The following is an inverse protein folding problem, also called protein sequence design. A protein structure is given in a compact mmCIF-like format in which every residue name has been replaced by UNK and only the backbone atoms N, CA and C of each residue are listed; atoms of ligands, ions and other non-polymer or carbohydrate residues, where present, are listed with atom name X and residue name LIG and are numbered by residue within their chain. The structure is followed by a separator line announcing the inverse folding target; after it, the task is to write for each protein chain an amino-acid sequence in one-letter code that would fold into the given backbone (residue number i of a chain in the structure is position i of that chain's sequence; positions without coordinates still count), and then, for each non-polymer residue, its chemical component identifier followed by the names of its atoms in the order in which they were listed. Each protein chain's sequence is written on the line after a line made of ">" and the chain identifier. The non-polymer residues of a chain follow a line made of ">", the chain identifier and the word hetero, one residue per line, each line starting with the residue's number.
data_IF_228735504869
#
_entry.id   IF_228735504869
#
_cell.length_a   1.000
_cell.length_b   1.000
_cell.length_c   1.000
_cell.angle_alpha   90.00
_cell.angle_beta   90.00
_cell.angle_gamma   90.00
#
_symmetry.space_group_name_H-M   'P 1'
#
loop_
_entity.id
_entity.type
_entity.pdbx_description
1 polymer ?
#
# COMPACT_ATOMS: atom_id res chain seq x y z
N UNK A 1 -14.23 45.79 -15.63
CA UNK A 1 -14.36 44.76 -14.58
C UNK A 1 -13.25 45.47 -13.59
N UNK A 2 -12.22 46.50 -13.68
CA UNK A 2 -11.25 47.20 -12.99
C UNK A 2 -10.99 47.38 -11.60
N UNK A 3 -12.21 47.11 -11.22
CA UNK A 3 -12.20 47.34 -9.05
C UNK A 3 -12.38 46.55 -7.98
N UNK A 4 -12.36 45.54 -8.38
CA UNK A 4 -12.93 44.81 -7.16
C UNK A 4 -11.60 44.40 -6.48
N UNK A 5 -11.51 44.95 -5.38
CA UNK A 5 -10.52 44.72 -4.34
C UNK A 5 -10.79 43.71 -3.38
N UNK A 6 -10.08 43.05 -2.56
CA UNK A 6 -10.47 42.26 -1.96
C UNK A 6 -10.81 42.97 -0.34
N UNK A 7 -11.58 42.26 0.69
CA UNK A 7 -11.97 42.80 1.93
C UNK A 7 -10.48 43.00 2.95
N UNK A 8 -10.72 43.78 3.52
CA UNK A 8 -9.49 43.90 4.74
C UNK A 8 -9.18 43.14 5.51
N UNK A 9 -10.67 42.32 5.92
CA UNK A 9 -10.50 41.32 6.73
C UNK A 9 -10.23 39.78 5.81
N UNK A 10 -9.14 39.70 5.98
CA UNK A 10 -8.89 38.13 4.94
C UNK A 10 -9.69 36.99 5.80
N UNK A 11 -10.14 36.87 6.53
CA UNK A 11 -10.41 35.69 7.27
C UNK A 11 -11.75 35.48 6.75
N UNK A 12 -12.35 37.02 6.49
CA UNK A 12 -13.87 36.69 5.25
C UNK A 12 -13.77 36.36 4.22
N UNK A 13 -12.89 36.43 3.55
CA UNK A 13 -12.25 36.37 2.57
C UNK A 13 -12.03 34.42 1.91
N UNK A 14 -11.03 34.43 3.08
CA UNK A 14 -10.86 32.60 3.40
C UNK A 14 -12.10 31.82 3.62
N UNK A 15 -13.09 32.28 4.47
CA UNK A 15 -14.65 31.75 4.90
C UNK A 15 -15.33 31.91 3.59
N UNK A 16 -15.42 33.11 2.74
CA UNK A 16 -15.97 33.22 1.82
C UNK A 16 -16.13 32.26 -0.08
N UNK A 17 -16.78 31.37 -0.58
CA UNK A 17 -16.18 30.65 -1.52
C UNK A 17 -15.85 30.93 -3.10
N UNK A 18 -16.97 32.21 -2.91
CA UNK A 18 -16.96 33.02 -4.43
C UNK A 18 -15.47 34.15 -4.33
N UNK A 19 -15.28 34.52 -3.20
CA UNK A 19 -13.99 35.55 -2.66
C UNK A 19 -12.16 34.16 -3.06
N UNK A 20 -13.01 33.40 -2.39
CA UNK A 20 -11.49 32.54 -2.61
C UNK A 20 -11.30 32.46 -3.95
N UNK A 21 -12.76 31.82 -4.87
CA UNK A 21 -12.45 31.77 -6.20
C UNK A 21 -11.67 32.85 -6.91
N UNK A 22 -12.32 34.17 -6.43
CA UNK A 22 -11.66 35.37 -7.11
C UNK A 22 -10.04 35.63 -6.51
N UNK A 23 -9.89 34.79 -5.29
CA UNK A 23 -8.30 34.78 -4.89
C UNK A 23 -7.12 34.04 -5.81
N UNK A 24 -8.32 32.97 -6.22
CA UNK A 24 -8.01 31.72 -7.19
C UNK A 24 -7.40 32.08 -8.63
N UNK A 25 -8.39 33.11 -9.04
CA UNK A 25 -8.06 33.89 -10.29
C UNK A 25 -7.17 34.54 -10.37
N UNK A 26 -6.92 35.35 -9.34
CA UNK A 26 -5.83 36.65 -9.19
C UNK A 26 -5.16 36.06 -8.01
N UNK A 27 -4.36 35.23 -8.06
CA UNK A 27 -3.36 34.86 -6.65
C UNK A 27 -2.56 36.67 -6.69
N UNK A 28 -2.65 36.93 -5.57
CA UNK A 28 -1.84 38.11 -5.00
C UNK A 28 -0.70 37.63 -3.29
N UNK A 29 0.72 37.83 -3.74
CA UNK A 29 1.27 37.11 -2.79
C UNK A 29 1.33 38.12 -1.53
N UNK A 30 1.00 38.54 -1.54
CA UNK A 30 0.34 40.01 -0.58
C UNK A 30 -0.53 39.30 0.19
N UNK A 31 -1.80 39.07 -0.27
CA UNK A 31 -2.99 38.73 0.35
C UNK A 31 -2.47 37.40 1.16
N UNK A 32 -1.76 36.06 0.76
CA UNK A 32 -1.02 34.99 1.45
C UNK A 32 -0.02 35.28 2.42
N UNK A 33 0.64 36.63 2.54
CA UNK A 33 1.17 37.14 3.36
C UNK A 33 0.44 37.61 4.45
N UNK A 34 -0.53 38.17 4.00
CA UNK A 34 -1.58 39.23 5.02
C UNK A 34 -1.99 38.28 5.86
N UNK A 35 -2.48 36.51 5.45
CA UNK A 35 -2.92 35.35 5.89
C UNK A 35 -1.78 34.79 7.28
N UNK A 36 -0.20 34.72 6.33
CA UNK A 36 0.00 34.29 7.39
C UNK A 36 1.20 35.23 8.28
N UNK A 37 1.33 36.38 8.41
CA UNK A 37 0.90 37.32 9.30
C UNK A 37 -0.01 37.23 9.77
N UNK A 38 -1.82 37.11 9.94
CA UNK A 38 -2.40 36.83 11.27
C UNK A 38 -2.20 35.70 11.68
N UNK A 39 -2.07 34.72 11.22
CA UNK A 39 -2.00 33.43 11.56
C UNK A 39 -0.14 33.69 13.22
N UNK A 40 0.51 34.15 12.31
CA UNK A 40 1.54 34.63 13.28
C UNK A 40 1.14 35.49 14.77
N UNK A 41 0.55 36.62 14.16
CA UNK A 41 0.06 37.31 15.48
C UNK A 41 -1.05 36.37 16.19
N UNK A 42 -1.83 35.23 15.72
CA UNK A 42 -2.50 34.83 16.76
C UNK A 42 -1.91 33.76 17.24
N UNK A 43 -0.72 33.33 17.04
CA UNK A 43 0.28 32.21 17.49
C UNK A 43 0.58 32.58 18.44
N UNK A 44 1.78 34.28 18.43
CA UNK A 44 2.16 34.82 19.31
C UNK A 44 1.55 35.07 20.38
N UNK A 45 0.01 35.34 20.49
CA UNK A 45 -0.92 36.13 21.65
C UNK A 45 -1.73 34.89 22.24
N UNK A 46 -1.20 33.57 21.66
CA UNK A 46 -1.55 32.33 22.37
C UNK A 46 0.04 32.33 23.05
N UNK A 47 1.49 32.33 22.77
CA UNK A 47 2.09 32.17 23.60
C UNK A 47 2.51 32.92 24.31
N UNK A 48 1.88 34.27 24.37
CA UNK A 48 2.16 35.51 25.45
C UNK A 48 0.79 35.14 26.32
N UNK A 49 0.57 34.36 26.47
CA UNK A 49 -0.94 34.11 27.01
C UNK A 49 -2.30 35.15 27.56
N UNK A 50 -2.06 35.76 25.95
CA UNK A 50 -2.92 37.02 25.79
C UNK A 50 -4.46 36.41 25.06
N UNK A 51 -4.67 35.24 24.98
CA UNK A 51 -5.41 34.55 23.97
C UNK A 51 -5.42 33.29 24.17
N UNK A 52 -6.83 32.57 23.93
CA UNK A 52 -7.11 30.68 24.44
C UNK A 52 -6.73 30.37 23.20
N UNK A 53 -6.31 29.26 23.76
CA UNK A 53 -6.13 27.98 22.28
C UNK A 53 -7.40 27.63 21.73
N UNK A 54 -8.38 27.89 21.94
CA UNK A 54 -9.54 27.73 20.99
C UNK A 54 -9.61 29.11 19.84
N UNK A 55 -9.19 29.85 20.45
CA UNK A 55 -9.02 30.99 19.21
C UNK A 55 -8.23 30.50 18.12
N UNK A 56 -7.10 30.04 18.26
CA UNK A 56 -6.05 29.93 17.27
C UNK A 56 -6.63 28.34 16.41
N UNK A 57 -7.28 27.66 16.81
CA UNK A 57 -8.11 26.73 16.01
C UNK A 57 -8.94 26.79 15.43
N UNK A 58 -9.43 27.80 15.33
CA UNK A 58 -11.09 28.78 15.33
C UNK A 58 -10.39 28.81 13.75
N UNK A 59 -9.02 29.55 14.31
CA UNK A 59 -8.40 29.97 12.85
C UNK A 59 -7.96 29.22 11.64
N UNK A 60 -7.33 28.34 12.27
CA UNK A 60 -6.33 27.23 11.84
C UNK A 60 -7.86 26.54 11.08
N UNK A 61 -8.95 26.09 11.34
CA UNK A 61 -9.69 25.22 10.45
C UNK A 61 -10.53 26.09 9.22
N UNK A 62 -10.79 28.26 9.40
CA UNK A 62 -10.75 28.48 8.16
C UNK A 62 -9.63 28.57 7.30
N UNK A 63 -8.57 28.40 7.73
CA UNK A 63 -7.46 27.56 6.77
C UNK A 63 -7.38 26.83 6.02
N UNK A 64 -7.68 25.45 6.96
CA UNK A 64 -7.80 24.06 6.73
C UNK A 64 -8.99 24.06 5.65
N UNK A 65 -10.35 24.51 5.52
CA UNK A 65 -11.02 24.96 4.75
C UNK A 65 -10.90 25.37 3.65
N UNK A 66 -10.01 26.87 3.28
CA UNK A 66 -9.40 27.23 2.11
C UNK A 66 -8.62 26.36 1.60
N UNK A 67 -7.47 25.90 2.09
CA UNK A 67 -6.48 24.53 1.54
C UNK A 67 -7.39 23.07 0.84
N UNK A 68 -8.30 22.93 1.78
CA UNK A 68 -8.95 21.63 1.31
C UNK A 68 -9.43 22.07 0.36
N UNK A 69 -10.45 23.10 0.06
CA UNK A 69 -11.24 23.81 -0.52
C UNK A 69 -10.46 24.37 -2.42
N UNK A 70 -9.20 24.57 -1.63
CA UNK A 70 -8.55 24.86 -3.06
C UNK A 70 -7.55 23.85 -3.72
N UNK A 71 -7.50 22.92 -3.03
CA UNK A 71 -5.96 21.87 -2.97
C UNK A 71 -5.04 22.55 -2.98
N UNK A 72 -4.30 23.28 -2.69
CA UNK A 72 -3.11 23.93 -2.44
C UNK A 72 -2.98 24.78 -1.29
N UNK A 73 -1.72 24.08 -0.96
CA UNK A 73 -1.24 25.04 0.47
C UNK A 73 -0.15 26.10 0.04
N UNK A 74 -0.54 27.28 -0.13
CA UNK A 74 0.52 28.39 -0.31
C UNK A 74 1.91 28.44 0.43
N UNK A 75 2.80 28.79 0.19
CA UNK A 75 4.35 28.65 0.63
C UNK A 75 4.31 28.79 1.77
N UNK A 76 3.73 30.47 2.00
CA UNK A 76 3.68 31.28 2.86
C UNK A 76 2.88 31.18 4.58
N UNK A 77 1.93 29.71 4.11
CA UNK A 77 1.37 29.14 4.57
C UNK A 77 2.16 28.08 5.65
N UNK A 78 3.08 27.57 4.34
CA UNK A 78 4.25 26.02 5.28
C UNK A 78 5.12 27.08 5.64
N UNK A 79 5.29 27.76 5.43
CA UNK A 79 6.23 28.59 6.04
C UNK A 79 6.18 29.06 7.62
N UNK A 80 4.75 29.45 7.87
CA UNK A 80 4.31 29.75 9.05
C UNK A 80 4.26 28.05 9.89
N UNK A 81 3.98 26.98 9.30
CA UNK A 81 4.12 25.84 9.76
C UNK A 81 5.47 25.86 10.49
N UNK A 82 6.43 25.78 9.97
CA UNK A 82 7.81 25.39 10.18
C UNK A 82 8.22 25.90 11.10
N UNK A 83 7.47 27.47 11.72
CA UNK A 83 7.58 27.68 13.17
C UNK A 83 6.66 27.80 14.24
N UNK A 84 5.28 27.22 13.78
CA UNK A 84 4.49 26.79 14.58
C UNK A 84 4.41 25.28 15.52
N UNK A 85 5.23 24.49 14.51
CA UNK A 85 5.77 23.01 15.28
C UNK A 85 7.14 23.05 16.03
N UNK A 86 7.59 24.12 16.01
CA UNK A 86 8.53 24.61 16.94
C UNK A 86 8.13 25.15 18.52
N UNK A 87 6.85 25.45 18.41
CA UNK A 87 6.17 25.73 19.63
C UNK A 87 4.74 25.29 20.24
N UNK A 88 4.71 24.26 18.81
CA UNK A 88 3.46 23.52 19.28
C UNK A 88 3.57 22.11 20.04
N UNK A 89 2.68 21.81 21.36
CA UNK A 89 3.09 20.47 22.08
C UNK A 89 2.65 19.33 21.47
N UNK A 90 2.12 19.27 19.96
CA UNK A 90 1.39 18.52 19.83
C UNK A 90 -0.18 17.99 20.36
N UNK A 91 -0.69 19.12 21.27
CA UNK A 91 -2.25 18.84 21.47
C UNK A 91 -2.90 19.84 20.42
N UNK A 92 -4.38 18.88 20.55
CA UNK A 92 -5.23 19.71 20.00
C UNK A 92 -5.77 18.85 18.72
N UNK A 93 -6.30 19.84 17.63
CA UNK A 93 -6.59 19.03 16.60
C UNK A 93 -5.67 19.31 15.45
N UNK A 94 -4.87 17.58 15.36
CA UNK A 94 -4.07 17.02 14.57
C UNK A 94 -4.06 16.74 13.22
N UNK A 95 -6.12 16.56 12.86
CA UNK A 95 -6.18 15.61 12.08
C UNK A 95 -6.45 17.11 10.80
N UNK A 96 -6.63 18.61 11.78
CA UNK A 96 -6.86 19.93 11.11
C UNK A 96 -5.58 20.23 10.65
N UNK A 97 -4.04 19.43 10.93
CA UNK A 97 -3.08 19.80 10.41
C UNK A 97 -2.59 18.87 9.31
N UNK A 98 -2.59 17.66 9.53
CA UNK A 98 -2.66 16.49 8.55
C UNK A 98 -3.80 16.64 7.51
N UNK A 99 -4.63 17.20 7.47
CA UNK A 99 -5.66 17.63 6.07
C UNK A 99 -5.02 18.73 5.78
N UNK A 100 -4.44 19.43 6.11
CA UNK A 100 -3.66 20.67 5.37
C UNK A 100 -2.59 20.24 4.94
N UNK A 101 -1.49 19.94 5.56
CA UNK A 101 -0.17 19.00 4.85
C UNK A 101 -0.30 18.22 3.99
N UNK A 102 -1.60 17.45 3.99
CA UNK A 102 -1.52 16.70 2.69
C UNK A 102 -1.87 17.68 0.93
N UNK A 103 -2.02 19.22 1.38
CA UNK A 103 -2.02 19.48 0.35
C UNK A 103 -0.54 20.30 -0.28
N UNK A 104 0.61 19.80 0.81
CA UNK A 104 1.68 20.66 0.67
C UNK A 104 2.05 20.17 -0.96
N UNK A 105 3.18 21.48 -1.82
CA UNK A 105 3.42 21.29 -2.81
C UNK A 105 4.25 20.48 -3.09
N UNK A 106 4.30 19.72 -4.90
CA UNK A 106 5.67 18.85 -5.04
C UNK A 106 6.83 19.30 -4.93
N UNK A 107 7.83 19.09 -3.93
CA UNK A 107 8.94 19.10 -4.34
C UNK A 107 10.28 18.67 -3.32
N UNK A 108 11.41 18.81 -3.69
CA UNK A 108 12.04 18.00 -2.95
C UNK A 108 11.49 17.60 -1.39
N UNK A 109 11.62 15.83 -1.50
CA UNK A 109 11.11 15.95 0.01
C UNK A 109 11.90 16.18 0.81
N UNK A 110 13.50 15.80 0.81
CA UNK A 110 14.46 16.60 1.76
C UNK A 110 13.91 17.67 2.10
N UNK A 111 14.43 18.49 1.55
CA UNK A 111 13.45 19.95 1.63
C UNK A 111 12.42 19.80 2.76
N UNK A 112 11.54 19.63 2.59
CA UNK A 112 10.26 19.47 3.17
C UNK A 112 10.17 18.60 4.32
N UNK A 113 11.15 17.53 4.08
CA UNK A 113 10.99 16.72 5.53
C UNK A 113 11.32 17.57 6.43
N UNK A 114 12.76 18.13 6.25
CA UNK A 114 13.83 18.80 7.07
C UNK A 114 12.93 20.36 7.65
N UNK A 115 12.70 21.07 6.71
CA UNK A 115 11.72 22.19 7.23
C UNK A 115 10.38 22.10 7.88
N UNK A 116 9.54 21.05 7.77
CA UNK A 116 8.28 20.80 7.87
C UNK A 116 7.75 19.56 8.91
N UNK A 117 7.65 18.24 8.02
CA UNK A 117 7.71 17.09 7.86
C UNK A 117 8.40 16.69 9.65
N UNK A 118 9.94 16.56 9.51
CA UNK A 118 10.42 16.09 10.56
C UNK A 118 10.06 16.78 11.74
N UNK A 119 9.71 18.36 12.05
CA UNK A 119 9.67 18.82 13.36
C UNK A 119 7.91 18.63 13.63
N UNK A 120 7.14 18.08 12.28
CA UNK A 120 5.74 17.91 12.76
C UNK A 120 5.60 16.69 13.51
N UNK A 121 6.39 15.45 12.88
CA UNK A 121 6.82 14.57 13.58
C UNK A 121 7.20 14.11 15.08
N UNK A 122 8.01 15.45 15.30
CA UNK A 122 8.79 15.49 16.66
C UNK A 122 7.84 16.16 17.61
N UNK A 123 6.65 16.69 17.13
CA UNK A 123 5.52 17.30 17.75
C UNK A 123 4.38 16.39 18.89
N UNK A 124 3.76 15.69 17.23
CA UNK A 124 2.81 14.63 17.70
C UNK A 124 3.72 13.29 18.11
N UNK A 125 4.98 13.14 18.40
CA UNK A 125 5.49 11.86 18.81
C UNK A 125 4.96 11.51 20.12
N UNK A 126 3.92 10.44 19.77
CA UNK A 126 3.32 10.35 21.70
C UNK A 126 2.84 8.71 21.74
N UNK A 127 3.54 8.56 20.54
CA UNK A 127 3.44 6.76 20.65
C UNK A 127 2.09 5.73 20.65
N UNK A 128 1.37 6.96 20.51
CA UNK A 128 -0.33 6.18 20.12
C UNK A 128 -0.04 5.85 18.69
N UNK A 129 -0.79 4.49 18.72
CA UNK A 129 -0.94 4.35 17.13
C UNK A 129 -1.95 5.01 16.19
N UNK A 130 -3.05 5.58 16.85
CA UNK A 130 -3.94 6.76 16.32
C UNK A 130 -2.99 7.74 15.60
N UNK A 131 -2.17 8.35 16.32
CA UNK A 131 -1.08 9.24 15.92
C UNK A 131 -0.55 8.89 14.47
N UNK A 132 0.31 7.65 14.75
CA UNK A 132 0.35 6.95 13.45
C UNK A 132 0.23 6.85 12.45
N UNK A 133 -1.09 6.19 12.46
CA UNK A 133 -2.57 6.14 11.48
C UNK A 133 -2.91 7.53 11.01
N UNK A 134 -2.83 8.59 11.90
CA UNK A 134 -3.14 9.67 10.94
C UNK A 134 -1.97 10.26 10.32
N UNK A 135 -0.53 9.90 10.81
CA UNK A 135 0.26 10.66 9.95
C UNK A 135 0.58 10.01 8.71
N UNK A 136 0.26 8.32 8.80
CA UNK A 136 0.33 7.64 6.88
C UNK A 136 -1.04 8.06 6.26
N UNK A 137 -1.91 8.30 6.64
CA UNK A 137 -3.04 9.14 6.22
C UNK A 137 -2.97 10.13 5.53
N UNK A 138 -2.23 11.22 5.71
CA UNK A 138 -1.74 12.40 5.78
C UNK A 138 -0.27 12.10 4.35
N UNK A 139 0.65 11.34 4.57
CA UNK A 139 1.24 10.59 3.66
C UNK A 139 0.79 9.92 1.99
N UNK A 140 -0.43 9.21 2.76
CA UNK A 140 -1.47 8.70 1.58
C UNK A 140 -2.06 10.20 0.64
N UNK A 141 -2.48 11.07 1.43
CA UNK A 141 -3.56 12.00 0.25
C UNK A 141 -2.30 12.87 0.44
N UNK A 142 -0.99 13.17 0.74
CA UNK A 142 -0.03 13.67 -0.22
C UNK A 142 0.44 12.67 -1.36
N UNK A 143 0.89 12.16 -1.40
CA UNK A 143 1.53 11.33 -2.63
C UNK A 143 -0.46 11.40 -3.88
N UNK A 144 -1.47 11.01 -3.37
CA UNK A 144 -2.77 11.11 -4.15
C UNK A 144 -2.88 12.85 -4.41
N UNK A 145 -2.44 13.56 -3.86
CA UNK A 145 -2.44 14.86 -4.07
C UNK A 145 -1.20 15.49 -5.24
N UNK A 146 0.17 14.82 -5.02
CA UNK A 146 0.99 14.60 -5.66
C UNK A 146 0.88 14.14 -7.52
N UNK A 147 0.03 12.76 -6.96
CA UNK A 147 -0.53 12.15 -8.07
C UNK A 147 -1.06 13.15 -9.17
N UNK A 148 -2.54 13.82 -8.94
CA UNK A 148 -2.89 14.29 -9.26
C UNK A 148 -3.04 15.66 -10.33
N UNK A 149 -1.34 16.19 -9.63
CA UNK A 149 -0.59 17.45 -9.98
C UNK A 149 0.40 16.90 -11.03
N UNK A 150 0.89 15.44 -10.99
CA UNK A 150 1.29 14.91 -12.34
C UNK A 150 0.76 14.77 -13.13
N UNK A 151 -0.18 14.34 -13.03
CA UNK A 151 -1.16 13.49 -14.05
C UNK A 151 -2.13 14.64 -15.03
N UNK A 152 -2.43 15.73 -14.17
CA UNK A 152 -2.64 17.57 -14.76
C UNK A 152 -1.41 18.57 -15.70
N UNK A 153 -0.01 17.85 -15.41
CA UNK A 153 1.13 18.85 -15.56
C UNK A 153 0.90 18.05 -17.04
N UNK A 154 1.49 19.03 -17.82
CA UNK A 154 2.01 18.85 -19.67
C UNK A 154 3.62 18.28 -18.97
N UNK A 155 4.00 18.90 -18.26
CA UNK A 155 5.57 18.34 -18.10
C UNK A 155 6.12 17.42 -16.83
N UNK A 156 6.42 16.70 -16.87
CA UNK A 156 6.77 15.99 -15.48
C UNK A 156 7.86 16.59 -15.03
N UNK A 157 8.09 16.88 -13.93
CA UNK A 157 9.31 17.77 -13.20
C UNK A 157 10.31 16.53 -13.29
N UNK A 158 11.48 16.93 -13.29
CA UNK A 158 12.95 16.03 -13.50
C UNK A 158 13.12 15.11 -11.87
N UNK A 159 12.85 16.34 -10.89
CA UNK A 159 12.82 15.75 -9.55
C UNK A 159 11.34 14.73 -8.87
N UNK A 160 10.54 14.79 -9.90
CA UNK A 160 8.80 14.62 -9.26
C UNK A 160 9.59 12.52 -9.01
N UNK A 161 10.41 11.67 -9.76
CA UNK A 161 10.38 10.52 -9.29
C UNK A 161 10.82 10.55 -7.90
N UNK A 162 12.10 10.99 -7.78
CA UNK A 162 12.72 10.96 -6.40
C UNK A 162 11.77 11.41 -5.47
N UNK A 163 11.17 12.63 -5.46
CA UNK A 163 10.16 12.83 -4.36
C UNK A 163 9.32 12.12 -3.88
N UNK A 164 8.80 11.20 -4.97
CA UNK A 164 7.91 10.03 -4.59
C UNK A 164 8.40 9.27 -3.83
N UNK A 165 9.58 8.63 -4.69
CA UNK A 165 10.12 7.67 -3.99
C UNK A 165 10.59 8.03 -2.64
N UNK A 166 10.94 8.62 -2.16
CA UNK A 166 11.44 9.22 -0.92
C UNK A 166 10.87 9.55 -0.28
N UNK A 167 9.35 10.16 -0.13
CA UNK A 167 8.05 10.10 0.33
C UNK A 167 7.82 8.58 0.69
N UNK A 168 7.68 7.77 -0.14
CA UNK A 168 7.07 6.03 -0.32
C UNK A 168 8.32 5.72 0.87
N UNK A 169 9.21 5.97 0.83
CA UNK A 169 10.90 4.98 1.62
C UNK A 169 10.10 5.42 3.09
N UNK A 170 9.70 6.95 3.22
CA UNK A 170 9.60 7.28 4.71
C UNK A 170 8.49 6.89 5.21
N UNK A 171 7.60 7.15 4.23
CA UNK A 171 5.76 6.65 4.68
C UNK A 171 6.10 4.93 5.03
N UNK A 172 7.14 4.24 4.51
CA UNK A 172 7.11 2.68 4.51
C UNK A 172 7.86 2.35 5.53
N UNK A 173 8.73 3.35 6.52
CA UNK A 173 9.42 3.15 7.55
C UNK A 173 8.23 3.45 8.72
N UNK A 174 7.67 4.54 8.51
CA UNK A 174 6.22 4.84 9.50
C UNK A 174 5.55 3.18 9.23
N UNK A 175 5.20 2.59 8.42
CA UNK A 175 4.40 1.74 8.28
C UNK A 175 4.72 0.45 9.02
N UNK A 176 6.23 0.35 8.72
CA UNK A 176 6.84 -0.63 9.45
C UNK A 176 6.64 -0.67 10.97
N UNK A 177 6.90 0.47 11.26
CA UNK A 177 6.71 0.98 13.16
C UNK A 177 5.11 0.96 13.37
N UNK A 178 4.45 0.93 13.02
CA UNK A 178 2.92 1.22 13.34
C UNK A 178 2.47 0.06 12.93
N UNK A 179 2.87 -1.23 12.45
CA UNK A 179 2.68 -2.44 11.95
C UNK A 179 3.10 -3.40 13.51
N UNK A 180 4.25 -2.97 13.79
CA UNK A 180 5.19 -3.36 14.71
C UNK A 180 4.08 -3.01 16.02
N UNK A 181 4.02 -1.28 16.64
CA UNK A 181 3.63 -1.49 17.74
C UNK A 181 2.08 -1.52 17.24
N UNK A 182 0.66 -1.85 16.24
CA UNK A 182 -0.37 -1.57 16.23
C UNK A 182 -0.70 -2.86 15.12
N UNK A 183 -0.35 -3.94 15.84
CA UNK A 183 -0.81 -5.20 14.43
C UNK A 183 -2.34 -5.06 14.56
N UNK A 184 -3.54 -4.55 14.20
CA UNK A 184 -4.48 -4.38 13.78
C UNK A 184 -4.56 -4.29 12.12
N UNK A 185 -6.32 -4.63 11.92
CA UNK A 185 -6.52 -4.78 10.54
C UNK A 185 -6.69 -2.88 10.09
N UNK A 186 -6.77 -2.42 10.83
CA UNK A 186 -6.81 -1.38 10.78
C UNK A 186 -5.76 -0.52 10.64
N UNK A 187 -4.55 -0.59 10.55
CA UNK A 187 -3.04 -0.36 10.67
C UNK A 187 -2.51 -1.50 9.46
N UNK A 188 -3.24 -2.23 9.00
CA UNK A 188 -3.36 -3.17 7.86
C UNK A 188 -3.63 -2.33 6.74
N UNK A 189 -5.07 -2.06 7.25
CA UNK A 189 -5.67 -1.33 5.71
C UNK A 189 -5.21 -0.49 5.69
N UNK A 190 -4.81 0.02 6.05
CA UNK A 190 -4.02 2.07 5.66
C UNK A 190 -2.54 1.99 4.89
N UNK A 191 -1.82 0.72 5.81
CA UNK A 191 -0.73 0.42 5.04
C UNK A 191 -0.92 0.25 3.18
N UNK A 192 -1.83 -1.00 3.17
CA UNK A 192 -2.18 -1.19 1.99
C UNK A 192 -2.65 0.09 1.29
N UNK A 193 -3.34 0.97 1.62
CA UNK A 193 -4.18 1.70 0.84
C UNK A 193 -3.03 2.62 0.32
N UNK A 194 -2.16 3.03 1.06
CA UNK A 194 -1.09 4.04 0.93
C UNK A 194 0.15 2.86 -0.32
N UNK A 195 -0.09 2.21 -0.02
CA UNK A 195 0.72 1.70 -1.64
C UNK A 195 0.13 1.26 -2.89
N UNK A 196 -1.42 1.04 -2.48
CA UNK A 196 -2.35 1.27 -3.37
C UNK A 196 -2.85 2.57 -4.24
N UNK A 197 -2.78 3.65 -3.30
CA UNK A 197 -2.23 5.08 -3.74
C UNK A 197 -0.92 5.19 -4.27
N UNK A 198 0.19 4.93 -4.28
CA UNK A 198 1.38 4.76 -5.19
C UNK A 198 0.96 4.44 -6.23
N UNK A 199 0.80 2.68 -6.59
CA UNK A 199 0.46 2.01 -7.95
C UNK A 199 -0.36 2.98 -8.46
N UNK A 200 -1.33 3.46 -8.02
CA UNK A 200 -2.06 4.76 -9.11
C UNK A 200 -1.66 5.68 -9.82
N UNK A 201 0.34 5.83 -9.71
CA UNK A 201 1.31 6.58 -10.59
C UNK A 201 1.67 5.27 -11.40
N UNK A 202 2.21 4.05 -10.83
CA UNK A 202 3.08 3.13 -11.76
C UNK A 202 2.32 2.65 -12.86
N UNK A 203 0.72 2.48 -12.75
CA UNK A 203 -0.31 2.08 -13.70
C UNK A 203 -0.85 2.68 -14.82
N UNK A 204 -0.90 4.29 -14.43
CA UNK A 204 -0.66 5.52 -15.16
C UNK A 204 -0.12 5.64 -16.18
N UNK A 205 -0.56 5.52 -17.39
CA UNK A 205 -0.36 5.65 -19.18
C UNK A 205 1.03 6.36 -19.58
N UNK A 206 1.28 7.75 -18.42
CA UNK A 206 2.36 8.68 -19.26
C UNK A 206 3.16 8.41 -17.86
N UNK A 207 2.51 8.71 -16.16
CA UNK A 207 3.94 8.25 -15.37
C UNK A 207 4.52 7.13 -14.85
N UNK A 208 3.58 6.15 -15.20
CA UNK A 208 4.23 4.96 -15.46
C UNK A 208 6.33 4.93 -15.90
N UNK A 209 6.18 5.95 -17.24
CA UNK A 209 7.52 5.91 -17.49
C UNK A 209 8.35 7.39 -16.63
N UNK A 210 7.54 7.94 -15.97
CA UNK A 210 8.84 8.91 -15.43
C UNK A 210 8.99 8.82 -13.47
N UNK A 211 8.30 8.14 -12.99
CA UNK A 211 8.05 7.70 -11.36
C UNK A 211 8.92 5.87 -11.64
N UNK A 212 9.49 6.04 -10.04
CA UNK A 212 10.14 5.24 -10.03
C UNK A 212 9.52 4.49 -8.86
N UNK A 213 9.66 2.57 -9.00
CA UNK A 213 9.21 1.59 -8.12
C UNK A 213 10.18 2.17 -7.21
N UNK A 214 9.48 2.48 -5.82
CA UNK A 214 10.09 2.39 -4.40
C UNK A 214 9.69 1.08 -3.53
N UNK A 215 10.33 0.53 -3.18
CA UNK A 215 9.57 -0.99 -2.49
C UNK A 215 9.25 -0.73 -1.20
N UNK A 216 8.20 -1.38 -0.45
CA UNK A 216 7.61 -1.65 0.59
C UNK A 216 9.20 -2.25 1.54
N UNK A 217 9.65 -2.05 2.89
CA UNK A 217 10.23 -3.05 3.43
C UNK A 217 10.10 -4.25 3.76
N UNK A 218 10.99 -5.41 3.25
CA UNK A 218 10.58 -6.63 3.49
C UNK A 218 10.16 -7.05 4.33
N UNK A 219 10.58 -6.52 5.64
CA UNK A 219 10.33 -7.27 6.95
C UNK A 219 8.57 -6.46 6.80
N UNK A 220 8.31 -5.32 6.24
CA UNK A 220 6.53 -5.10 6.14
C UNK A 220 5.64 -6.24 4.99
N UNK A 221 6.14 -6.35 4.28
CA UNK A 221 5.96 -7.68 3.40
C UNK A 221 5.51 -8.53 4.05
N UNK A 222 6.78 -9.12 4.50
CA UNK A 222 6.45 -10.58 5.41
C UNK A 222 5.42 -10.56 6.64
N UNK A 223 5.32 -9.24 7.24
CA UNK A 223 4.17 -9.14 8.35
C UNK A 223 3.10 -9.18 7.86
N UNK A 224 2.55 -8.21 6.75
CA UNK A 224 1.36 -8.49 5.84
C UNK A 224 0.94 -9.69 5.17
N UNK A 225 2.26 -10.30 4.74
CA UNK A 225 1.83 -11.90 4.24
C UNK A 225 1.42 -12.87 4.96
N UNK A 226 1.73 -12.44 6.31
CA UNK A 226 1.35 -13.64 7.73
C UNK A 226 0.61 -13.21 8.59
N UNK A 227 -0.04 -12.23 7.97
CA UNK A 227 -1.65 -11.62 8.21
C UNK A 227 -2.95 -12.86 8.60
N UNK A 228 -3.25 -12.69 9.32
CA UNK A 228 -5.00 -13.48 9.46
C UNK A 228 -6.11 -12.79 8.62
N UNK A 229 -5.38 -12.06 7.70
CA UNK A 229 -6.73 -11.82 6.84
C UNK A 229 -6.56 -11.45 5.76
N UNK A 230 -7.41 -12.62 5.24
CA UNK A 230 -7.28 -13.26 3.25
C UNK A 230 -7.05 -12.21 2.88
N UNK A 231 -7.75 -10.83 3.03
CA UNK A 231 -7.85 -9.54 2.13
C UNK A 231 -6.67 -8.95 1.99
N UNK A 232 -6.21 -8.95 3.13
CA UNK A 232 -4.57 -8.38 3.70
C UNK A 232 -3.92 -9.16 2.69
N UNK A 233 -3.84 -10.50 2.08
CA UNK A 233 -2.48 -11.16 1.71
C UNK A 233 -2.87 -10.72 0.36
N UNK A 234 -4.35 -11.10 -0.07
CA UNK A 234 -5.07 -10.85 -1.42
C UNK A 234 -4.32 -9.60 -2.00
N UNK A 235 -4.38 -7.73 -1.48
CA UNK A 235 -4.14 -7.21 -1.46
C UNK A 235 -2.69 -6.77 -1.93
N UNK A 236 -1.86 -7.28 -0.62
CA UNK A 236 -0.40 -7.75 -0.78
C UNK A 236 -0.01 -8.24 -2.36
N UNK A 237 -0.63 -9.20 -2.73
CA UNK A 237 -0.05 -10.16 -4.24
C UNK A 237 -0.73 -9.41 -5.00
N UNK A 238 -1.62 -8.35 -5.00
CA UNK A 238 -1.99 -7.41 -6.27
C UNK A 238 -0.78 -6.61 -6.21
N UNK A 239 -0.53 -5.75 -5.24
CA UNK A 239 0.71 -4.92 -5.54
C UNK A 239 2.22 -5.29 -5.71
N UNK A 240 2.19 -6.45 -5.23
CA UNK A 240 3.16 -7.17 -5.59
C UNK A 240 3.67 -7.42 -7.05
N UNK A 241 2.10 -8.46 -7.79
CA UNK A 241 1.86 -7.88 -9.02
C UNK A 241 1.89 -7.14 -9.81
N UNK A 242 1.54 -5.67 -9.14
CA UNK A 242 1.71 -5.15 -10.09
C UNK A 242 3.19 -4.04 -10.35
N UNK A 243 3.71 -4.46 -9.29
CA UNK A 243 5.32 -3.98 -9.12
C UNK A 243 6.08 -5.36 -10.07
N UNK A 244 5.57 -6.15 -10.32
CA UNK A 244 6.39 -7.51 -11.30
C UNK A 244 6.04 -6.36 -12.96
N UNK A 245 5.04 -6.53 -13.13
CA UNK A 245 4.61 -5.87 -14.22
C UNK A 245 4.97 -4.12 -14.47
N UNK A 246 5.82 -3.70 -13.31
CA UNK A 246 6.23 -2.33 -13.98
C UNK A 246 7.79 -2.48 -13.89
N UNK A 247 8.39 -2.92 -13.50
CA UNK A 247 9.67 -4.01 -13.84
C UNK A 247 9.77 -4.47 -15.17
N UNK A 248 9.01 -5.51 -15.28
CA UNK A 248 8.92 -5.66 -16.84
C UNK A 248 8.87 -4.97 -17.86
N UNK A 249 8.03 -3.41 -17.24
CA UNK A 249 8.44 -2.59 -18.53
C UNK A 249 9.30 -1.84 -18.36
N UNK A 250 9.80 -1.42 -17.55
CA UNK A 250 11.05 -0.38 -17.52
C UNK A 250 11.88 -1.35 -17.71
N UNK A 251 12.08 -2.75 -17.99
CA UNK A 251 13.28 -3.46 -17.99
C UNK A 251 13.39 -3.80 -20.11
N UNK A 252 11.97 -3.70 -20.49
CA UNK A 252 11.70 -3.38 -21.90
C UNK A 252 12.30 -1.86 -22.82
N UNK A 253 11.99 -0.95 -21.88
CA UNK A 253 12.51 0.49 -22.30
C UNK A 253 13.86 0.43 -22.50
N UNK A 254 14.05 1.19 -23.90
CA UNK A 254 15.59 1.45 -23.74
C UNK A 254 15.93 2.82 -23.64
N UNK A 255 16.26 3.64 -22.92
CA UNK A 255 16.17 5.09 -22.90
C UNK A 255 16.78 6.05 -23.49
N UNK A 256 15.82 7.24 -24.02
CA UNK A 256 16.78 7.72 -25.20
C UNK A 256 17.12 9.12 -24.50
N UNK A 257 18.86 9.14 -24.84
CA UNK A 257 19.15 10.37 -24.01
C UNK A 257 18.51 12.37 -24.29
N UNK A 258 17.61 11.79 -24.83
CA UNK A 258 16.55 13.25 -25.26
C UNK A 258 15.20 13.21 -24.33
N UNK A 259 15.20 11.93 -24.06
CA UNK A 259 13.30 12.27 -22.85
C UNK A 259 14.24 11.08 -21.21
N UNK A 260 13.78 12.15 -20.24
CA UNK A 260 14.10 11.30 -19.28
C UNK A 260 12.94 10.35 -18.63
N UNK A 261 13.26 9.15 -19.29
CA UNK A 261 12.88 8.02 -18.87
C UNK A 261 12.88 6.69 -18.22
N UNK A 262 12.02 6.38 -17.07
CA UNK A 262 12.65 5.10 -16.74
C UNK A 262 12.84 3.91 -17.49
N UNK A 263 13.96 3.43 -17.28
CA UNK A 263 14.60 1.97 -18.19
C UNK A 263 15.29 1.11 -16.93
N UNK A 264 15.74 0.09 -17.50
CA UNK A 264 16.72 -0.92 -16.65
C UNK A 264 17.53 0.09 -15.63
N UNK A 265 18.32 0.96 -16.35
CA UNK A 265 19.54 1.71 -15.33
C UNK A 265 19.13 2.64 -14.41
N UNK A 266 17.65 2.56 -14.52
CA UNK A 266 16.69 3.31 -13.15
C UNK A 266 16.60 2.21 -12.12
N UNK A 267 16.93 1.15 -11.89
CA UNK A 267 16.79 0.07 -10.75
C UNK A 267 18.60 -0.39 -10.46
N UNK A 268 18.89 -0.36 -9.43
CA UNK A 268 19.87 -1.24 -8.74
C UNK A 268 19.60 -2.88 -8.92
N UNK A 269 20.68 -3.24 -9.29
CA UNK A 269 20.61 -5.21 -9.34
C UNK A 269 20.41 -5.01 -7.30
N UNK A 270 20.49 -4.40 -6.57
CA UNK A 270 20.26 -4.37 -5.40
C UNK A 270 18.38 -4.56 -5.14
N UNK A 271 17.91 -3.46 -5.45
CA UNK A 271 16.12 -3.30 -5.84
C UNK A 271 15.65 -4.42 -6.63
N UNK A 272 15.82 -5.25 -7.85
CA UNK A 272 15.50 -6.42 -8.49
C UNK A 272 15.75 -7.53 -7.22
N UNK A 273 16.91 -7.47 -7.31
CA UNK A 273 17.44 -8.69 -6.69
C UNK A 273 15.96 -8.82 -4.94
N UNK A 274 16.35 -8.24 -4.16
CA UNK A 274 15.08 -7.79 -3.33
C UNK A 274 13.83 -8.01 -3.70
N UNK A 275 13.36 -7.31 -4.63
CA UNK A 275 12.01 -7.45 -5.20
C UNK A 275 11.93 -9.11 -5.77
N UNK A 276 12.49 -10.08 -5.91
CA UNK A 276 12.72 -11.42 -6.85
C UNK A 276 13.07 -12.14 -5.28
N UNK A 277 13.50 -11.74 -4.15
CA UNK A 277 13.89 -12.30 -2.80
C UNK A 277 12.47 -12.77 -2.50
N UNK A 278 11.74 -11.07 -2.61
CA UNK A 278 9.98 -11.26 -1.57
C UNK A 278 9.27 -12.32 -2.95
N UNK A 279 9.39 -11.69 -3.75
CA UNK A 279 8.48 -12.27 -4.53
C UNK A 279 8.28 -14.08 -4.72
N UNK A 280 9.95 -14.73 -4.61
CA UNK A 280 9.96 -16.28 -4.87
C UNK A 280 9.37 -16.53 -3.49
N UNK A 281 9.84 -15.99 -2.36
CA UNK A 281 9.20 -16.16 -1.07
C UNK A 281 7.36 -16.44 -0.92
N UNK A 282 6.76 -15.49 -1.59
CA UNK A 282 5.69 -15.83 -1.47
C UNK A 282 4.91 -16.54 -2.44
N UNK A 283 5.86 -16.76 -3.20
CA UNK A 283 5.31 -17.95 -4.39
C UNK A 283 5.19 -19.30 -3.65
N UNK A 284 6.83 -19.61 -2.68
CA UNK A 284 7.11 -20.61 -2.23
C UNK A 284 6.49 -21.15 -1.21
N UNK A 285 5.67 -19.92 -0.51
CA UNK A 285 4.68 -20.03 0.85
C UNK A 285 3.20 -20.64 0.08
N UNK A 286 2.45 -19.89 -1.19
CA UNK A 286 1.35 -20.13 -1.33
C UNK A 286 1.48 -21.38 -2.16
N UNK A 287 2.11 -21.76 -3.19
CA UNK A 287 1.72 -22.16 -4.13
C UNK A 287 2.66 -23.63 -4.51
N UNK A 288 4.39 -23.26 -4.17
CA UNK A 288 5.79 -24.59 -4.50
C UNK A 288 5.64 -25.04 -3.55
N UNK A 289 4.76 -25.01 -2.05
CA UNK A 289 4.63 -25.51 -0.59
C UNK A 289 6.61 -26.12 0.02
N UNK A 290 6.96 -24.59 -0.13
CA UNK A 290 8.78 -24.15 -0.22
C UNK A 290 8.74 -23.56 1.25
N UNK A 291 7.96 -23.00 2.05
CA UNK A 291 8.08 -22.46 2.37
C UNK A 291 9.42 -21.92 3.53
N UNK A 292 10.31 -20.55 3.65
CA UNK A 292 11.10 -20.68 4.40
C UNK A 292 12.45 -21.39 3.70
N UNK A 293 12.58 -21.68 2.50
CA UNK A 293 13.57 -22.20 2.07
C UNK A 293 14.77 -20.80 1.35
N UNK A 294 15.97 -20.85 1.46
CA UNK A 294 16.98 -20.19 1.42
C UNK A 294 17.99 -20.99 0.26
N UNK A 295 17.86 -21.80 -0.44
CA UNK A 295 17.94 -22.79 -1.38
C UNK A 295 19.15 -22.12 -2.28
N UNK A 296 18.04 -20.86 -2.96
CA UNK A 296 18.53 -19.93 -3.97
C UNK A 296 19.09 -18.76 -3.44
N UNK A 297 20.05 -18.52 -4.17
CA UNK A 297 20.68 -16.61 -3.85
C UNK A 297 19.96 -15.45 -4.21
N UNK A 298 19.14 -15.83 -4.22
CA UNK A 298 18.02 -14.76 -4.37
C UNK A 298 16.70 -15.26 -2.82
N UNK A 299 16.10 -16.33 -2.47
CA UNK A 299 15.70 -16.52 -1.49
C UNK A 299 16.19 -15.57 0.37
N UNK A 300 15.01 -15.53 1.28
CA UNK A 300 15.14 -14.29 2.09
C UNK A 300 14.67 -15.51 3.28
N UNK A 301 13.93 -16.71 2.51
CA UNK A 301 13.55 -17.49 3.92
C UNK A 301 12.27 -16.21 4.96
N UNK A 302 11.54 -15.42 4.03
CA UNK A 302 10.68 -14.61 4.48
C UNK A 302 11.42 -14.00 6.11
N UNK A 303 12.60 -13.49 6.09
CA UNK A 303 13.59 -13.45 7.23
C UNK A 303 13.53 -14.73 8.58
N UNK A 304 12.84 -15.32 8.30
CA UNK A 304 12.65 -16.21 9.91
C UNK A 304 14.41 -16.90 10.05
N UNK A 305 15.20 -16.85 10.72
CA UNK A 305 16.23 -17.00 11.43
C UNK A 305 16.57 -18.58 11.49
N UNK A 306 17.18 -19.39 10.68
CA UNK A 306 17.91 -20.68 10.23
C UNK A 306 17.42 -21.39 11.89
N UNK A 307 17.87 -21.21 12.95
CA UNK A 307 17.80 -21.57 14.40
C UNK A 307 15.83 -21.92 14.23
N UNK A 308 15.43 -20.52 14.37
CA UNK A 308 13.88 -20.65 14.23
C UNK A 308 12.94 -21.50 13.73
N UNK A 309 13.91 -21.56 12.61
CA UNK A 309 12.64 -22.51 11.19
C UNK A 309 13.16 -24.02 11.55
N UNK A 310 14.34 -24.53 11.89
CA UNK A 310 14.87 -26.19 12.06
C UNK A 310 14.24 -25.71 13.56
N UNK A 311 13.58 -25.60 14.90
CA UNK A 311 12.61 -25.82 15.92
C UNK A 311 11.51 -26.17 15.27
N UNK A 312 11.03 -25.21 14.32
CA UNK A 312 9.56 -24.74 14.13
C UNK A 312 9.56 -26.52 13.46
N UNK A 313 10.32 -26.87 12.35
CA UNK A 313 10.28 -28.01 11.59
C UNK A 313 10.37 -29.48 12.60
N UNK A 314 10.76 -29.02 13.63
CA UNK A 314 10.84 -30.38 14.95
C UNK A 314 9.79 -30.74 15.67
N UNK A 315 9.35 -29.21 15.79
CA UNK A 315 7.98 -29.41 16.34
C UNK A 315 7.29 -29.81 15.42
N UNK A 316 6.84 -29.46 14.30
CA UNK A 316 5.53 -29.78 13.71
C UNK A 316 6.19 -31.10 13.09
N UNK A 317 7.05 -31.98 12.63
CA UNK A 317 7.63 -33.40 12.46
C UNK A 317 7.03 -34.15 14.09
N UNK A 318 7.17 -33.75 15.54
CA UNK A 318 6.92 -34.15 16.40
C UNK A 318 5.39 -34.20 16.45
N UNK A 319 4.45 -33.49 16.08
CA UNK A 319 2.78 -33.11 16.16
C UNK A 319 2.23 -34.30 15.20
N UNK A 320 2.55 -34.14 13.89
CA UNK A 320 1.81 -35.06 13.11
C UNK A 320 3.56 -35.51 11.93
N UNK A 321 3.70 -36.50 11.56
CA UNK A 321 4.49 -37.13 10.54
C UNK A 321 4.51 -36.80 9.86
N UNK A 322 2.67 -36.61 8.94
CA UNK A 322 2.49 -36.61 7.90
C UNK A 322 2.55 -35.51 7.07
N UNK A 323 3.23 -33.92 8.61
CA UNK A 323 2.95 -32.89 7.92
C UNK A 323 4.63 -32.10 7.85
N UNK A 324 4.95 -31.06 7.09
CA UNK A 324 5.98 -30.28 7.24
C UNK A 324 5.53 -28.99 7.02
N UNK A 325 6.53 -28.18 7.55
CA UNK A 325 6.32 -26.65 8.05
C UNK A 325 6.01 -25.42 6.79
N UNK A 326 6.52 -26.14 5.57
CA UNK A 326 6.56 -25.60 4.35
C UNK A 326 4.77 -26.22 3.96
N UNK A 327 4.47 -27.63 3.81
CA UNK A 327 3.35 -27.92 3.27
C UNK A 327 1.95 -26.91 4.52
N UNK A 328 2.16 -26.67 5.55
CA UNK A 328 1.21 -26.18 6.17
C UNK A 328 1.11 -24.81 5.96
N UNK A 329 1.81 -23.92 5.11
CA UNK A 329 1.49 -22.57 4.91
C UNK A 329 1.36 -22.65 3.73
N UNK A 330 0.69 -24.38 2.78
CA UNK A 330 0.16 -23.86 1.37
C UNK A 330 -1.09 -23.23 1.24
N UNK A 331 -1.21 -23.05 -0.10
CA UNK A 331 -2.97 -22.61 -0.31
C UNK A 331 -4.00 -23.81 0.03
N UNK A 332 -3.72 -24.95 0.57
CA UNK A 332 -4.77 -25.84 1.05
C UNK A 332 -4.93 -26.16 2.29
N UNK A 333 -3.61 -25.78 3.04
CA UNK A 333 -3.14 -25.83 4.84
C UNK A 333 -3.37 -24.60 5.58
N UNK A 334 -2.97 -23.85 4.83
CA UNK A 334 -2.48 -22.53 5.64
C UNK A 334 -3.73 -22.10 6.13
N UNK A 335 -3.73 -21.31 7.40
CA UNK A 335 -4.63 -20.67 8.71
C UNK A 335 -5.55 -19.72 7.55
N UNK A 336 -4.91 -18.84 6.86
CA UNK A 336 -5.78 -17.66 5.95
C UNK A 336 -6.31 -18.30 4.73
N UNK A 337 -5.93 -19.22 4.31
CA UNK A 337 -6.88 -20.30 2.78
C UNK A 337 -7.82 -21.76 2.78
N UNK A 338 -7.42 -22.20 4.08
CA UNK A 338 -7.77 -23.66 4.06
C UNK A 338 -9.49 -23.67 4.11
N UNK A 339 -9.89 -23.02 4.51
CA UNK A 339 -11.33 -22.76 4.74
C UNK A 339 -11.85 -22.75 3.91
N UNK A 340 -11.24 -21.53 2.19
CA UNK A 340 -11.90 -21.52 1.00
C UNK A 340 -11.83 -22.83 0.03
N UNK A 341 -10.53 -23.19 0.36
CA UNK A 341 -9.66 -24.50 -0.08
C UNK A 341 -10.53 -25.67 -0.20
N UNK A 342 -11.23 -25.81 1.31
CA UNK A 342 -12.63 -27.13 1.50
C UNK A 342 -13.88 -26.76 0.74
N UNK A 343 -14.10 -25.13 0.91
CA UNK A 343 -15.40 -25.13 0.64
C UNK A 343 -15.50 -24.99 -0.92
N UNK A 344 -14.34 -24.65 -1.30
CA UNK A 344 -14.04 -24.77 -3.25
C UNK A 344 -14.13 -26.31 -3.49
N UNK A 345 -13.56 -27.08 -2.61
CA UNK A 345 -13.77 -28.84 -3.34
C UNK A 345 -14.73 -29.37 -3.14
N UNK A 346 -15.75 -29.01 -1.98
CA UNK A 346 -17.11 -29.64 -1.36
C UNK A 346 -18.16 -28.57 -2.77
N UNK A 347 -17.54 -27.35 -3.19
CA UNK A 347 -18.74 -27.07 -4.46
C UNK A 347 -18.40 -27.78 -5.50
N UNK A 348 -17.53 -28.23 -5.66
CA UNK A 348 -16.62 -28.95 -6.72
C UNK A 348 -17.43 -30.76 -6.86
N UNK A 349 -17.86 -31.18 -5.45
CA UNK A 349 -18.59 -32.10 -5.06
C UNK A 349 -19.46 -32.15 -5.47
N UNK A 350 -20.34 -31.12 -5.11
CA UNK A 350 -21.94 -30.83 -4.95
C UNK A 350 -22.51 -30.89 -6.28
N UNK A 351 -21.29 -30.30 -7.37
CA UNK A 351 -21.80 -30.23 -8.68
C UNK A 351 -21.59 -31.16 -9.73
N UNK A 352 -20.29 -31.85 -8.91
CA UNK A 352 -20.59 -33.78 -9.77
C UNK A 352 -21.19 -34.19 -9.68
N UNK A 353 -21.96 -34.34 -8.11
CA UNK A 353 -22.68 -35.44 -7.50
C UNK A 353 -24.01 -35.34 -8.09
N UNK A 354 -24.58 -33.64 -8.20
CA UNK A 354 -25.90 -33.58 -8.94
C UNK A 354 -25.83 -34.14 -10.91
N UNK A 355 -24.83 -34.62 -11.00
CA UNK A 355 -24.41 -35.02 -12.54
C UNK A 355 -24.59 -36.79 -12.35
N UNK A 356 -23.46 -37.17 -11.72
CA UNK A 356 -23.13 -37.88 -11.55
C UNK A 356 -23.45 -39.08 -10.10
N UNK A 357 -24.35 -39.95 -10.03
CA UNK A 357 -24.60 -40.57 -9.12
C UNK A 357 -24.05 -41.74 -8.83
N UNK A 358 -22.67 -42.00 -9.22
CA UNK A 358 -21.76 -42.98 -8.72
C UNK A 358 -20.75 -42.28 -8.08
N UNK A 359 -20.97 -41.05 -7.48
CA UNK A 359 -20.21 -40.40 -6.58
C UNK A 359 -20.96 -40.64 -5.39
N UNK A 360 -20.05 -41.70 -4.56
CA UNK A 360 -20.51 -41.62 -3.18
C UNK A 360 -19.60 -41.62 -2.29
N UNK A 361 -18.16 -40.84 -2.68
CA UNK A 361 -17.69 -40.32 -1.48
C UNK A 361 -16.96 -38.91 -1.58
N UNK A 362 -17.32 -38.26 -0.81
CA UNK A 362 -16.69 -36.97 -0.60
C UNK A 362 -15.16 -36.46 0.11
N UNK A 363 -14.80 -35.93 -0.20
CA UNK A 363 -13.08 -35.68 1.06
C UNK A 363 -13.48 -35.24 2.35
N UNK A 364 -12.28 -35.70 2.97
CA UNK A 364 -12.30 -35.21 4.81
C UNK A 364 -11.54 -34.35 4.95
N UNK A 365 -11.28 -33.45 3.84
CA UNK A 365 -10.17 -32.57 4.67
C UNK A 365 -9.14 -32.80 4.60
N UNK A 366 -7.78 -31.88 5.41
CA UNK A 366 -7.42 -31.01 4.17
C UNK A 366 -6.67 -31.57 2.62
N UNK A 367 -7.33 -30.78 1.78
CA UNK A 367 -6.50 -31.13 0.69
C UNK A 367 -4.57 -31.61 0.26
N UNK A 368 -4.25 -32.44 -0.41
CA UNK A 368 -2.51 -33.37 -0.61
C UNK A 368 -3.42 -33.72 -1.83
N UNK A 369 -2.41 -33.88 -2.59
CA UNK A 369 -1.99 -35.08 -4.04
C UNK A 369 -2.36 -36.08 -3.68
N UNK A 370 -1.95 -36.74 -2.72
CA UNK A 370 -2.37 -37.99 -2.19
C UNK A 370 -3.75 -38.42 -1.84
N UNK A 371 -4.32 -37.33 -0.97
CA UNK A 371 -5.67 -37.24 -0.89
C UNK A 371 -6.49 -37.32 -2.12
N UNK A 372 -6.33 -36.39 -3.22
CA UNK A 372 -7.17 -36.26 -4.49
C UNK A 372 -6.79 -37.52 -4.70
N UNK A 373 -5.79 -37.93 -5.14
CA UNK A 373 -5.69 -39.51 -5.61
C UNK A 373 -6.40 -40.51 -5.18
N UNK A 374 -6.25 -40.65 -3.67
CA UNK A 374 -7.05 -41.85 -2.53
C UNK A 374 -8.74 -41.67 -2.94
N UNK A 375 -9.14 -40.15 -3.03
CA UNK A 375 -10.63 -39.82 -3.00
C UNK A 375 -10.75 -40.37 -4.50
N UNK A 376 -10.10 -40.29 -5.97
CA UNK A 376 -11.06 -40.97 -7.05
C UNK A 376 -10.41 -42.00 -7.27
N UNK A 377 -9.81 -43.25 -6.10
CA UNK A 377 -9.95 -44.27 -5.88
C UNK A 377 -11.17 -44.90 -5.27
N UNK A 378 -11.44 -44.57 -4.51
CA UNK A 378 -12.40 -44.37 -3.20
C UNK A 378 -14.02 -43.97 -4.01
N UNK A 379 -13.90 -44.27 -5.03
CA UNK A 379 -15.58 -43.24 -5.53
C UNK A 379 -15.93 -42.36 -5.98
N UNK A 380 -15.12 -41.40 -4.90
CA UNK A 380 -14.77 -39.81 -4.83
C UNK A 380 -14.70 -38.93 -6.65
N UNK A 381 -15.00 -38.01 -6.54
CA UNK A 381 -14.48 -37.01 -7.91
C UNK A 381 -13.12 -36.95 -8.10
N UNK A 382 -13.09 -37.01 -9.72
CA UNK A 382 -11.75 -37.27 -10.04
C UNK A 382 -10.89 -36.41 -10.93
N UNK A 383 -10.43 -35.55 -9.57
CA UNK A 383 -9.46 -34.07 -10.12
C UNK A 383 -8.06 -34.50 -9.57
N UNK A 384 -7.62 -33.45 -10.63
CA UNK A 384 -5.70 -33.28 -10.06
C UNK A 384 -5.90 -32.07 -9.88
N UNK A 385 -4.35 -32.38 -8.46
CA UNK A 385 -4.05 -31.42 -7.77
C UNK A 385 -4.02 -29.98 -8.38
N UNK A 386 -3.22 -29.50 -9.02
CA UNK A 386 -3.05 -28.71 -10.10
C UNK A 386 -4.50 -27.80 -10.94
N UNK A 387 -5.35 -28.56 -10.72
CA UNK A 387 -6.64 -27.94 -11.34
C UNK A 387 -7.61 -27.87 -10.22
N UNK A 388 -7.34 -28.82 -9.11
CA UNK A 388 -8.26 -28.65 -7.44
C UNK A 388 -7.67 -26.82 -7.08
N UNK A 389 -6.18 -27.21 -7.27
CA UNK A 389 -5.95 -25.74 -6.82
C UNK A 389 -5.93 -24.57 -7.63
N UNK A 390 -6.32 -24.66 -8.96
CA UNK A 390 -6.32 -23.38 -10.09
C UNK A 390 -8.06 -22.91 -9.58
N UNK A 391 -8.84 -24.13 -9.39
CA UNK A 391 -10.25 -23.67 -9.17
C UNK A 391 -10.25 -23.04 -7.97
N UNK A 392 -9.37 -23.55 -6.97
CA UNK A 392 -9.18 -22.33 -5.27
C UNK A 392 -9.44 -20.74 -6.06
N UNK A 393 -8.12 -20.69 -6.88
CA UNK A 393 -7.79 -19.74 -7.46
C UNK A 393 -8.91 -18.78 -7.82
N UNK A 394 -9.78 -19.48 -8.66
CA UNK A 394 -10.54 -18.86 -9.35
C UNK A 394 -11.81 -18.13 -8.63
N UNK A 395 -12.12 -19.47 -7.58
CA UNK A 395 -13.01 -19.60 -5.84
C UNK A 395 -13.12 -18.08 -5.15
N UNK A 396 -11.30 -17.57 -5.07
CA UNK A 396 -10.97 -16.02 -3.86
C UNK A 396 -11.28 -14.98 -5.72
N UNK A 397 -10.73 -15.21 -6.97
CA UNK A 397 -10.75 -13.83 -7.91
C UNK A 397 -12.73 -13.84 -8.08
N UNK A 398 -13.60 -14.50 -7.75
CA UNK A 398 -14.68 -14.67 -7.52
C UNK A 398 -15.52 -14.14 -6.12
N UNK A 399 -14.83 -14.05 -5.24
CA UNK A 399 -14.88 -13.32 -4.03
C UNK A 399 -14.54 -12.02 -3.98
N UNK A 400 -13.97 -11.44 -5.01
CA UNK A 400 -12.99 -10.36 -5.00
C UNK A 400 -11.34 -10.26 -4.47
N UNK A 401 -10.82 -11.32 -4.53
CA UNK A 401 -9.70 -11.46 -3.90
C UNK A 401 -8.10 -12.22 -4.76
N UNK A 402 -8.69 -12.09 -5.88
CA UNK A 402 -7.69 -12.13 -7.27
C UNK A 402 -7.06 -11.99 -7.22
N UNK A 403 -5.64 -11.06 -6.34
CA UNK A 403 -4.54 -10.59 -6.30
C UNK A 403 -3.42 -12.03 -5.83
N UNK A 404 -4.24 -12.75 -5.17
CA UNK A 404 -2.68 -13.81 -4.95
C UNK A 404 -3.00 -15.08 -6.20
N UNK A 405 -4.22 -14.98 -7.51
CA UNK A 405 -3.78 -15.62 -8.52
C UNK A 405 -3.45 -14.46 -9.60
N UNK A 406 -3.04 -13.73 -9.45
CA UNK A 406 -2.36 -12.78 -10.06
C UNK A 406 -1.25 -12.15 -10.55
N UNK A 407 -0.34 -12.09 -8.93
CA UNK A 407 0.85 -12.71 -8.69
C UNK A 407 1.13 -13.73 -9.11
N UNK A 408 0.98 -15.16 -9.02
CA UNK A 408 1.12 -16.64 -8.96
C UNK A 408 1.25 -16.49 -10.56
N UNK A 409 0.09 -16.24 -11.49
CA UNK A 409 -0.02 -15.79 -12.22
C UNK A 409 1.13 -15.31 -13.08
N UNK A 410 1.77 -13.97 -13.30
CA UNK A 410 2.86 -13.22 -13.41
C UNK A 410 4.07 -14.08 -13.22
N UNK A 411 4.43 -14.38 -12.03
CA UNK A 411 5.14 -15.05 -11.59
C UNK A 411 5.74 -16.56 -11.92
N UNK A 412 4.44 -17.41 -12.56
CA UNK A 412 5.04 -18.38 -12.76
C UNK A 412 4.46 -19.43 -13.89
N UNK A 413 5.16 -19.38 -14.74
CA UNK A 413 4.17 -20.09 -16.28
C UNK A 413 3.34 -21.07 -16.14
N UNK A 414 3.97 -21.87 -14.94
CA UNK A 414 2.90 -23.67 -14.94
C UNK A 414 1.48 -23.22 -14.23
N UNK A 415 1.79 -22.25 -13.51
CA UNK A 415 0.18 -21.44 -12.72
C UNK A 415 -0.67 -21.07 -14.01
N UNK A 416 -0.30 -20.29 -14.76
CA UNK A 416 -0.84 -19.71 -16.10
C UNK A 416 -1.56 -20.90 -17.10
N UNK A 417 -1.03 -21.80 -16.85
CA UNK A 417 -0.81 -22.97 -18.02
C UNK A 417 -2.11 -23.99 -16.89
N UNK A 418 -1.78 -24.55 -15.79
CA UNK A 418 -2.51 -24.73 -14.72
C UNK A 418 -4.20 -24.11 -15.05
N UNK A 419 -4.10 -23.01 -14.77
CA UNK A 419 -5.58 -22.09 -14.83
C UNK A 419 -6.13 -21.87 -16.38
N UNK A 420 -5.33 -21.91 -17.64
CA UNK A 420 -6.14 -21.77 -18.53
C UNK A 420 -6.42 -23.24 -18.82
N UNK A 421 -5.64 -24.70 -18.58
CA UNK A 421 -6.12 -26.25 -18.61
C UNK A 421 -7.13 -26.70 -17.23
N UNK A 422 -8.04 -25.98 -16.48
CA UNK A 422 -8.95 -25.96 -15.90
C UNK A 422 -10.00 -24.93 -16.35
N UNK A 423 -9.67 -24.12 -17.15
CA UNK A 423 -11.25 -22.77 -17.37
C UNK A 423 -11.45 -24.04 -18.72
N UNK A 424 -10.79 -24.70 -19.54
CA UNK A 424 -10.87 -25.56 -21.11
C UNK A 424 -11.96 -26.55 -20.69
N UNK A 425 -11.90 -27.07 -19.15
CA UNK A 425 -12.14 -27.91 -18.60
C UNK A 425 -14.07 -27.81 -18.09
N UNK A 426 -14.29 -26.33 -17.94
CA UNK A 426 -15.42 -25.80 -17.82
C UNK A 426 -16.66 -25.67 -18.63
N UNK A 427 -15.82 -25.37 -20.08
CA UNK A 427 -16.67 -25.15 -21.39
C UNK A 427 -16.70 -26.39 -22.44
N UNK A 428 -16.44 -27.36 -22.12
CA UNK A 428 -17.05 -28.55 -22.32
C UNK A 428 -17.70 -29.66 -21.58
#
# INVERSE_FOLDING_TARGET
>A
MDRLELPNQLVAVLADPLLQKLLLLRPSGESFLRVANWLNAALQDVVDGDTDEATLWEMMEVVRDFVVQTKNLPSTILNFFARFFQLWSGSGNKDCIFEMLAYSPLHDFQELYQSIFQPLEAAVADNQPATQLGLLNMYTNLVHHWASLLKSSKNIPAHASRAITSTVQHAGTLALTLLQTSPTLSSESAILAFYEQNMALLTDDTLKNYICIELPPSALIYLLVFSQSLATVARLCHIMASYKKGFETAMKIRGSPDTPTIDASSYTHLDVTRYNGNLLDIVNLHWRMHAFGVEKEVEQGCMVPGPARARLERYVAAVDRGFTLAGMLSLSYSPQFCLQSIETLRALEDRQIAVDAAIETRHAGPVSQDSLRKLGTSGGIRIGFNGYRASVLETLRGKGLGGVEELLKVSMPSVAKAIESWAGRQTT
#
